data_IF_157259495827
#
_entry.id   IF_157259495827
#
_cell.length_a   1.000
_cell.length_b   1.000
_cell.length_c   1.000
_cell.angle_alpha   90.00
_cell.angle_beta   90.00
_cell.angle_gamma   90.00
#
_symmetry.space_group_name_H-M   'P 1'
#
loop_
_entity.id
_entity.type
_entity.pdbx_description
1 polymer ?
#
# COMPACT_ATOMS: atom_id res chain seq x y z
N UNK A 1 7.89 13.36 8.68
CA UNK A 1 7.71 12.30 9.42
C UNK A 1 6.45 12.68 10.47
N UNK A 2 6.71 14.36 10.73
CA UNK A 2 5.97 14.59 12.21
C UNK A 2 4.56 15.08 11.95
N UNK A 3 3.61 14.68 11.34
CA UNK A 3 2.37 14.62 11.40
C UNK A 3 1.08 13.58 11.68
N UNK A 4 1.32 12.04 11.66
CA UNK A 4 0.94 10.87 12.08
C UNK A 4 1.73 9.94 12.93
N UNK A 5 0.90 9.48 13.72
CA UNK A 5 1.50 8.44 14.43
C UNK A 5 1.88 7.04 13.52
N UNK A 6 3.03 5.74 13.27
CA UNK A 6 3.34 5.46 12.63
C UNK A 6 2.21 4.02 12.88
N UNK A 7 1.73 3.94 13.75
CA UNK A 7 0.41 2.94 14.05
C UNK A 7 -0.44 3.20 12.76
N UNK A 8 -1.22 4.85 13.23
CA UNK A 8 -2.10 5.59 12.48
C UNK A 8 -1.93 5.29 10.92
N UNK A 9 -0.67 5.36 10.37
CA UNK A 9 -0.38 5.69 9.17
C UNK A 9 0.12 3.95 8.56
N UNK A 10 0.24 3.24 9.60
CA UNK A 10 0.09 1.87 9.28
C UNK A 10 -0.66 1.18 9.06
N UNK A 11 -1.98 1.35 9.54
CA UNK A 11 -3.14 1.14 10.04
C UNK A 11 -4.30 1.41 8.51
N UNK A 12 -3.78 2.67 8.13
CA UNK A 12 -4.46 3.27 6.68
C UNK A 12 -3.86 2.90 5.94
N UNK A 13 -2.47 2.54 5.62
CA UNK A 13 -1.83 2.41 4.55
C UNK A 13 -2.54 0.63 3.91
N UNK A 14 -3.19 0.28 5.59
CA UNK A 14 -3.51 -1.06 5.98
C UNK A 14 -4.87 -1.36 4.62
N UNK A 15 -5.75 0.15 4.76
CA UNK A 15 -6.91 -0.02 3.88
C UNK A 15 -6.88 0.15 2.10
N UNK A 16 -5.52 0.35 1.61
CA UNK A 16 -5.02 0.13 0.53
C UNK A 16 -5.59 -0.78 -0.04
N UNK A 17 -5.44 -1.77 0.13
CA UNK A 17 -5.90 -3.42 -0.48
C UNK A 17 -7.53 -3.11 -0.88
N UNK A 18 -8.59 -2.44 0.85
CA UNK A 18 -9.60 -2.29 0.20
C UNK A 18 -10.49 -1.30 -0.79
N UNK A 19 -9.36 -0.07 -0.65
CA UNK A 19 -10.26 1.22 -1.25
C UNK A 19 -9.73 0.64 -2.79
N UNK A 20 -8.20 0.02 -3.19
CA UNK A 20 -8.25 -0.80 -4.51
C UNK A 20 -9.37 -1.80 -5.26
N UNK A 21 -9.81 -2.51 -3.95
CA UNK A 21 -10.63 -3.60 -4.27
C UNK A 21 -12.09 -2.89 -4.66
N UNK A 22 -12.67 -2.30 -4.02
CA UNK A 22 -13.86 -0.80 -3.84
C UNK A 22 -13.46 -0.32 -5.19
N UNK A 23 -12.66 0.37 -5.50
CA UNK A 23 -12.84 1.07 -7.14
C UNK A 23 -12.70 0.07 -8.51
N UNK A 24 -12.25 -1.17 -8.40
CA UNK A 24 -12.66 -2.25 -8.80
C UNK A 24 -13.74 -2.63 -9.39
N UNK A 25 -14.34 -3.04 -8.20
CA UNK A 25 -15.89 -2.79 -8.18
C UNK A 25 -16.84 -1.62 -9.05
N UNK A 26 -16.28 -0.15 -8.67
CA UNK A 26 -16.92 0.64 -9.36
C UNK A 26 -17.23 1.23 -10.59
N UNK A 27 -15.52 1.05 -10.91
CA UNK A 27 -15.15 1.51 -12.37
C UNK A 27 -14.67 -0.02 -13.62
N UNK A 28 -14.96 -1.15 -13.06
CA UNK A 28 -15.14 -2.22 -13.53
C UNK A 28 -16.09 -3.26 -13.54
N UNK A 29 -16.87 -2.97 -14.46
CA UNK A 29 -18.74 -3.24 -14.28
C UNK A 29 -18.85 -4.41 -14.34
N UNK A 30 -17.62 -5.64 -14.49
CA UNK A 30 -17.40 -6.81 -14.50
C UNK A 30 -17.19 -8.00 -12.86
N UNK A 31 -16.93 -6.51 -12.28
CA UNK A 31 -16.30 -6.96 -11.13
C UNK A 31 -17.45 -6.95 -10.10
N UNK A 32 -17.54 -7.82 -8.84
CA UNK A 32 -18.46 -7.37 -8.08
C UNK A 32 -18.12 -8.58 -7.14
N UNK A 33 -18.25 -7.77 -5.69
CA UNK A 33 -17.89 -8.20 -4.27
C UNK A 33 -18.70 -9.60 -4.06
N UNK A 34 -18.02 -10.51 -4.22
CA UNK A 34 -18.82 -11.67 -3.38
C UNK A 34 -18.26 -11.66 -1.90
N UNK A 35 -19.45 -12.11 -1.04
CA UNK A 35 -20.12 -12.48 0.09
C UNK A 35 -18.52 -13.09 0.73
N UNK A 36 -17.64 -13.81 0.19
CA UNK A 36 -16.47 -14.39 0.69
C UNK A 36 -15.48 -12.78 0.68
N UNK A 37 -15.30 -12.33 -0.65
CA UNK A 37 -14.25 -11.13 -0.64
C UNK A 37 -14.59 -10.31 -0.19
N UNK A 38 -15.83 -9.41 0.78
CA UNK A 38 -16.15 -8.53 1.70
C UNK A 38 -15.68 -9.39 2.83
N UNK A 39 -15.90 -10.39 3.47
CA UNK A 39 -15.53 -11.44 4.54
C UNK A 39 -13.73 -11.32 4.63
N UNK A 40 -12.87 -11.49 3.23
CA UNK A 40 -11.98 -11.46 3.85
C UNK A 40 -11.11 -10.63 3.73
N UNK A 41 -11.47 -9.19 3.01
CA UNK A 41 -11.39 -8.13 3.41
C UNK A 41 -11.86 -7.60 4.70
N UNK A 42 -12.56 -7.51 5.58
CA UNK A 42 -12.71 -7.69 6.45
C UNK A 42 -11.62 -7.88 7.97
N UNK A 43 -11.24 -9.71 7.21
CA UNK A 43 -10.45 -10.39 8.25
C UNK A 43 -9.22 -9.63 8.00
N UNK A 44 -8.74 -9.63 6.38
CA UNK A 44 -7.43 -8.95 6.78
C UNK A 44 -7.15 -7.34 6.99
N UNK A 45 -7.83 -6.15 7.09
CA UNK A 45 -8.12 -4.92 7.88
C UNK A 45 -7.93 -5.32 9.15
N UNK A 46 -8.76 -6.20 9.85
CA UNK A 46 -8.28 -6.44 11.16
C UNK A 46 -7.26 -7.34 11.66
N UNK A 47 -7.11 -7.79 10.22
CA UNK A 47 -5.27 -8.67 10.92
C UNK A 47 -4.22 -7.60 10.75
N UNK A 48 -4.20 -6.43 10.16
CA UNK A 48 -3.44 -5.10 9.86
C UNK A 48 -3.19 -4.43 10.68
N UNK A 49 -4.96 -3.68 11.40
CA UNK A 49 -4.62 -2.73 12.12
C UNK A 49 -4.23 -3.40 13.45
N UNK A 50 -4.29 -5.16 14.21
CA UNK A 50 -3.82 -5.75 14.86
C UNK A 50 -2.29 -5.41 15.12
N UNK A 51 -1.18 -6.06 13.69
CA UNK A 51 -0.08 -5.58 13.58
C UNK A 51 0.39 -4.25 13.81
N UNK A 52 -0.14 -3.08 13.15
CA UNK A 52 0.01 -1.91 13.84
C UNK A 52 -0.36 -1.65 15.04
N UNK A 53 -1.06 -2.04 15.83
CA UNK A 53 -1.21 -1.55 17.33
C UNK A 53 0.02 -2.65 17.96
N UNK A 54 0.35 -3.60 17.52
CA UNK A 54 1.24 -4.50 18.44
C UNK A 54 3.10 -4.14 18.85
N UNK A 55 3.03 -3.19 17.91
CA UNK A 55 3.95 -1.48 17.76
C UNK A 55 4.28 -1.30 19.00
N UNK A 56 3.29 -1.25 20.19
CA UNK A 56 2.88 -0.20 21.22
C UNK A 56 3.20 0.89 21.24
N UNK A 57 2.14 1.35 21.00
CA UNK A 57 1.58 3.35 21.70
C UNK A 57 0.37 3.57 21.76
N UNK A 58 -0.13 4.38 22.74
CA UNK A 58 -1.08 4.61 23.49
C UNK A 58 -2.34 5.12 22.50
N UNK A 59 -3.88 4.61 22.28
CA UNK A 59 -4.87 4.93 21.98
C UNK A 59 -5.21 6.47 21.91
N UNK A 60 -4.73 7.57 21.91
CA UNK A 60 -5.06 8.77 22.23
C UNK A 60 -6.00 9.13 20.66
N UNK A 61 -7.17 10.08 21.17
CA UNK A 61 -8.05 10.56 19.80
C UNK A 61 -6.86 11.43 19.02
N UNK A 62 -6.82 11.38 17.52
CA UNK A 62 -6.08 12.18 17.03
C UNK A 62 -5.89 13.75 16.69
N UNK A 63 -4.97 14.58 16.78
CA UNK A 63 -4.86 15.99 17.22
C UNK A 63 -5.02 16.44 15.43
N UNK A 64 -5.40 17.33 15.53
CA UNK A 64 -5.08 18.28 14.41
C UNK A 64 -4.65 18.36 13.21
N UNK A 65 -3.12 18.27 13.29
CA UNK A 65 -2.40 17.88 12.69
C UNK A 65 -2.22 16.20 11.76
N UNK A 66 -2.69 15.28 13.05
CA UNK A 66 -2.64 13.79 12.64
C UNK A 66 -4.30 13.72 11.73
N UNK A 67 -5.09 14.58 11.76
CA UNK A 67 -6.35 14.34 10.68
C UNK A 67 -5.74 15.25 9.42
N UNK A 68 -4.58 16.01 9.51
CA UNK A 68 -4.53 16.21 7.84
C UNK A 68 -3.53 15.09 7.07
N UNK A 69 -2.36 14.47 8.24
CA UNK A 69 -1.99 13.38 7.70
C UNK A 69 -2.89 12.23 6.81
N UNK A 70 -3.92 11.78 7.47
CA UNK A 70 -4.90 10.76 7.56
C UNK A 70 -5.60 11.27 6.45
N UNK A 71 -6.27 12.37 5.95
CA UNK A 71 -6.59 12.75 4.91
C UNK A 71 -5.17 13.43 3.44
N UNK A 72 -4.09 12.98 3.70
CA UNK A 72 -3.44 12.77 2.61
C UNK A 72 -3.11 11.65 2.32
N UNK A 73 -3.06 10.40 3.49
CA UNK A 73 -3.12 8.96 3.30
C UNK A 73 -4.15 8.88 2.59
N UNK A 74 -5.31 8.76 2.94
CA UNK A 74 -6.59 8.34 2.19
C UNK A 74 -6.79 9.27 0.82
N UNK A 75 -6.55 10.42 0.80
CA UNK A 75 -6.43 10.67 -1.01
C UNK A 75 -5.19 10.16 -1.57
N UNK A 76 -3.91 9.60 -1.29
CA UNK A 76 -2.79 9.37 -1.55
C UNK A 76 -3.11 7.49 -1.85
N UNK A 77 -4.42 7.08 -1.07
CA UNK A 77 -4.78 5.53 -1.34
C UNK A 77 -5.77 5.74 -2.77
N UNK A 78 -6.64 6.66 -2.60
CA UNK A 78 -7.54 6.81 -3.49
C UNK A 78 -6.72 6.97 -5.08
N UNK A 79 -6.12 7.81 -4.76
CA UNK A 79 -5.63 8.23 -6.57
C UNK A 79 -4.21 6.90 -6.83
N UNK A 80 -3.71 6.27 -5.62
CA UNK A 80 -3.25 5.37 -6.71
C UNK A 80 -4.32 3.55 -6.66
N UNK A 81 -5.28 3.97 -6.32
CA UNK A 81 -6.64 2.75 -6.55
C UNK A 81 -7.00 3.11 -8.07
N UNK A 82 -6.96 4.48 -8.27
CA UNK A 82 -7.63 5.12 -9.39
C UNK A 82 -6.59 4.99 -10.60
N UNK A 83 -5.23 4.57 -10.20
CA UNK A 83 -4.25 4.50 -10.96
C UNK A 83 -4.09 3.07 -11.65
N UNK A 84 -4.62 2.07 -10.69
CA UNK A 84 -4.85 1.00 -10.73
C UNK A 84 -6.07 0.26 -11.73
N UNK A 85 -6.80 1.37 -11.77
CA UNK A 85 -8.55 1.12 -12.81
C UNK A 85 -8.04 1.68 -13.99
N UNK A 86 -7.42 2.62 -14.29
CA UNK A 86 -6.57 3.47 -15.61
C UNK A 86 -5.79 2.05 -16.53
N UNK A 87 -4.36 1.74 -15.88
CA UNK A 87 -3.83 0.63 -16.20
C UNK A 87 -4.75 -0.34 -16.79
N UNK A 88 -6.08 -0.95 -15.72
CA UNK A 88 -6.56 -1.99 -16.51
C UNK A 88 -7.26 -1.68 -17.75
N UNK A 89 -8.03 -0.64 -17.61
CA UNK A 89 -8.97 -0.09 -18.70
C UNK A 89 -7.97 -0.15 -20.00
N UNK A 90 -6.93 0.35 -19.91
CA UNK A 90 -6.12 0.87 -21.24
C UNK A 90 -5.16 -0.58 -21.67
N UNK A 91 -5.10 -1.25 -20.98
CA UNK A 91 -4.12 -2.12 -21.38
C UNK A 91 -3.98 -2.61 -22.47
N UNK A 92 -4.94 -2.58 -23.06
CA UNK A 92 -4.88 -3.28 -24.72
C UNK A 92 -4.39 -1.83 -25.77
N UNK A 93 -4.41 -0.63 -25.01
CA UNK A 93 -3.53 0.58 -25.54
C UNK A 93 -2.58 0.84 -25.93
N UNK A 94 -2.22 0.59 -24.30
CA UNK A 94 -0.48 1.40 -24.35
C UNK A 94 -0.06 0.02 -23.27
N UNK A 95 1.58 0.24 -23.68
CA UNK A 95 2.04 -0.42 -22.45
C UNK A 95 1.97 0.12 -21.31
N UNK A 96 1.91 -0.99 -19.62
CA UNK A 96 2.14 -0.71 -18.81
C UNK A 96 3.20 0.24 -18.31
N UNK A 97 4.66 -0.18 -18.58
CA UNK A 97 5.57 0.60 -18.55
C UNK A 97 5.68 1.88 -18.67
N UNK A 98 4.93 2.10 -20.10
CA UNK A 98 5.16 3.40 -20.67
C UNK A 98 4.15 4.46 -19.45
N UNK A 99 3.19 3.61 -19.02
CA UNK A 99 1.89 4.66 -18.04
C UNK A 99 3.16 4.45 -16.62
N UNK A 100 3.55 3.71 -16.47
CA UNK A 100 4.55 3.73 -14.70
C UNK A 100 5.41 4.98 -14.95
N UNK A 101 6.23 4.83 -15.72
CA UNK A 101 7.11 5.65 -16.34
C UNK A 101 6.63 7.12 -16.17
N UNK A 102 5.67 7.35 -17.02
CA UNK A 102 4.62 9.00 -17.10
C UNK A 102 4.36 9.28 -15.55
N UNK A 103 3.99 8.33 -15.10
CA UNK A 103 3.31 8.09 -13.96
C UNK A 103 4.55 9.16 -12.50
N UNK A 104 5.55 8.20 -12.80
CA UNK A 104 6.87 8.50 -12.20
C UNK A 104 7.48 9.69 -12.63
N UNK A 105 7.67 10.07 -13.47
CA UNK A 105 8.20 11.33 -14.32
C UNK A 105 6.94 12.53 -13.47
N UNK A 106 5.78 12.45 -13.95
CA UNK A 106 4.45 13.32 -13.21
C UNK A 106 5.26 13.49 -11.99
N UNK A 107 5.06 12.66 -11.31
CA UNK A 107 4.97 12.69 -9.86
C UNK A 107 5.88 13.25 -8.83
N UNK A 108 7.37 12.52 -10.00
CA UNK A 108 8.62 13.13 -9.68
C UNK A 108 8.97 14.65 -9.58
N UNK A 109 8.59 14.78 -11.03
CA UNK A 109 8.77 16.91 -11.00
C UNK A 109 7.56 17.68 -10.18
N UNK A 110 6.67 16.89 -9.87
CA UNK A 110 5.43 17.48 -9.03
C UNK A 110 5.61 17.68 -7.53
N UNK A 111 6.65 16.90 -7.00
CA UNK A 111 7.08 17.02 -5.97
C UNK A 111 8.18 17.55 -5.46
N UNK A 112 9.59 17.50 -7.23
CA UNK A 112 10.45 18.64 -7.17
C UNK A 112 9.95 19.94 -7.22
N UNK A 113 8.99 20.45 -8.13
CA UNK A 113 8.55 21.63 -7.78
C UNK A 113 7.53 22.09 -6.61
N UNK A 114 7.31 21.01 -5.92
CA UNK A 114 6.11 21.61 -4.69
C UNK A 114 7.48 21.50 -3.77
N UNK A 115 8.47 21.18 -3.51
CA UNK A 115 10.01 21.19 -3.04
C UNK A 115 10.49 22.46 -2.66
N UNK A 116 10.32 23.26 -4.10
CA UNK A 116 10.82 24.27 -4.33
C UNK A 116 9.87 26.07 -3.51
N UNK A 117 8.82 25.26 -3.40
CA UNK A 117 7.87 26.65 -2.56
C UNK A 117 7.90 26.10 -0.70
N UNK A 118 8.34 24.77 -0.48
CA UNK A 118 8.46 24.42 0.89
C UNK A 118 9.63 24.45 1.33
N UNK A 119 11.05 24.31 1.15
CA UNK A 119 11.91 24.83 1.47
C UNK A 119 13.05 25.65 1.28
N UNK A 120 13.44 26.55 1.80
CA UNK A 120 14.18 28.24 1.20
C UNK A 120 15.66 27.27 1.15
N UNK A 121 15.80 26.68 1.68
CA UNK A 121 17.39 26.10 1.31
C UNK A 121 17.56 24.31 0.81
N UNK A 122 17.93 24.54 -0.29
CA UNK A 122 18.23 23.39 -1.21
C UNK A 122 19.63 23.32 -1.33
N UNK A 123 20.28 22.49 -0.75
CA UNK A 123 21.73 22.15 -0.94
C UNK A 123 21.82 21.11 -1.67
N UNK A 124 23.00 20.59 -2.37
CA UNK A 124 23.07 19.40 -2.97
C UNK A 124 24.56 19.01 -2.38
N UNK A 125 24.92 19.57 -1.00
CA UNK A 125 26.38 19.14 -0.92
C UNK A 125 25.77 18.02 0.24
N UNK A 126 25.10 16.77 0.21
CA UNK A 126 24.50 15.90 1.02
C UNK A 126 26.00 14.58 0.86
N UNK A 127 25.97 14.41 2.45
CA UNK A 127 26.72 13.07 2.61
C UNK A 127 26.64 11.45 1.52
N UNK A 128 27.86 11.18 1.13
CA UNK A 128 27.74 10.20 -0.10
C UNK A 128 26.28 9.05 0.40
N UNK A 129 26.09 8.64 1.40
CA UNK A 129 25.25 8.13 1.90
C UNK A 129 23.46 7.80 1.65
N UNK A 130 23.93 9.80 1.85
CA UNK A 130 22.47 10.31 1.41
C UNK A 130 22.26 9.56 -0.20
N UNK A 131 22.84 9.64 -0.88
CA UNK A 131 22.56 9.42 -2.50
C UNK A 131 22.72 7.83 -2.94
N UNK A 132 23.41 6.89 -2.08
CA UNK A 132 23.07 5.78 -2.02
C UNK A 132 21.83 5.53 -1.42
N UNK A 133 21.41 5.77 -0.73
CA UNK A 133 19.86 5.89 0.05
C UNK A 133 18.94 5.98 -0.91
N UNK A 134 19.12 7.15 -1.46
CA UNK A 134 18.20 7.76 -2.79
C UNK A 134 18.38 6.70 -4.13
N UNK A 135 19.29 6.35 -3.95
CA UNK A 135 19.84 5.47 -5.82
C UNK A 135 18.78 4.48 -4.94
N UNK A 136 18.88 3.79 -3.56
CA UNK A 136 18.39 2.64 -3.72
C UNK A 136 16.75 2.96 -3.32
N UNK A 137 16.41 3.72 -2.85
CA UNK A 137 14.73 4.17 -2.61
C UNK A 137 14.19 3.90 -4.57
N UNK A 138 14.89 5.01 -5.34
CA UNK A 138 14.50 5.17 -6.50
C UNK A 138 14.43 3.97 -7.27
N UNK A 139 15.41 2.75 -7.12
CA UNK A 139 15.40 1.78 -7.62
C UNK A 139 14.51 0.73 -7.28
N UNK A 140 13.79 0.82 -6.07
CA UNK A 140 13.17 -0.09 -5.57
C UNK A 140 11.78 -0.08 -5.63
N UNK A 141 11.49 1.38 -5.24
CA UNK A 141 10.20 2.33 -6.24
C UNK A 141 9.72 1.46 -7.56
N UNK A 142 10.86 2.01 -8.34
CA UNK A 142 10.52 1.86 -9.44
C UNK A 142 10.73 -0.01 -10.42
N UNK A 143 11.24 -0.84 -9.55
CA UNK A 143 11.22 -2.43 -9.82
C UNK A 143 9.77 -2.52 -8.92
N UNK A 144 9.21 -1.98 -7.79
CA UNK A 144 8.32 -2.31 -7.25
C UNK A 144 6.73 -2.11 -8.42
N UNK A 145 6.57 -1.13 -8.84
CA UNK A 145 5.78 -0.31 -9.47
C UNK A 145 5.47 -0.57 -10.31
N UNK A 146 6.88 -1.20 -11.11
CA UNK A 146 6.62 -1.59 -12.94
C UNK A 146 6.56 -2.74 -12.78
N UNK A 147 6.85 -3.93 -11.94
CA UNK A 147 6.63 -5.54 -11.56
C UNK A 147 4.68 -5.20 -11.27
N UNK A 148 4.28 -4.56 -10.21
CA UNK A 148 2.70 -4.63 -9.95
C UNK A 148 1.88 -4.07 -11.26
N UNK A 149 3.04 -3.09 -11.90
CA UNK A 149 1.81 -3.03 -12.99
C UNK A 149 1.57 -3.70 -14.10
N UNK A 150 2.92 -4.29 -14.64
CA UNK A 150 3.48 -5.36 -15.13
C UNK A 150 2.16 -6.93 -15.18
N UNK A 151 2.28 -6.94 -13.83
CA UNK A 151 1.17 -8.49 -13.36
C UNK A 151 -0.28 -7.66 -13.54
N UNK A 152 -0.81 -6.40 -13.26
CA UNK A 152 -1.47 -6.08 -13.66
C UNK A 152 -2.41 -5.49 -14.94
N UNK A 153 -1.16 -5.71 -15.70
CA UNK A 153 -1.66 -5.61 -17.10
C UNK A 153 -1.58 -6.95 -17.97
N UNK A 154 -0.91 -7.76 -17.46
CA UNK A 154 -0.73 -9.38 -18.29
C UNK A 154 -1.78 -10.30 -17.60
N UNK A 155 -2.16 -10.54 -15.71
CA UNK A 155 -3.19 -11.01 -15.53
C UNK A 155 -4.36 -11.01 -15.71
N UNK A 156 -5.23 -12.18 -16.00
CA UNK A 156 -6.92 -12.08 -16.39
C UNK A 156 -7.61 -11.82 -14.78
N UNK A 157 -7.09 -12.07 -13.76
CA UNK A 157 -8.06 -11.75 -12.87
C UNK A 157 -8.36 -10.30 -12.26
N UNK A 158 -8.99 -10.21 -11.36
CA UNK A 158 -9.96 -9.32 -11.28
C UNK A 158 -9.24 -8.27 -10.03
N UNK A 159 -9.44 -7.36 -10.20
CA UNK A 159 -8.81 -6.22 -9.06
C UNK A 159 -9.03 -6.49 -7.88
N UNK A 160 -9.65 -6.75 -7.86
CA UNK A 160 -10.42 -7.53 -6.27
C UNK A 160 -9.43 -8.67 -5.79
N UNK A 161 -9.41 -9.63 -6.80
CA UNK A 161 -8.52 -10.37 -6.40
C UNK A 161 -7.08 -9.97 -6.37
N UNK A 162 -6.38 -9.58 -6.89
CA UNK A 162 -5.19 -9.07 -7.11
C UNK A 162 -4.88 -7.90 -5.72
N UNK A 163 -5.93 -7.18 -5.14
CA UNK A 163 -5.55 -5.97 -4.27
C UNK A 163 -5.67 -6.88 -2.93
N UNK A 164 -6.19 -8.56 -3.09
CA UNK A 164 -6.23 -9.25 -1.80
C UNK A 164 -4.65 -9.40 -1.66
N UNK A 165 -3.81 -9.88 -2.24
CA UNK A 165 -2.22 -10.00 -2.17
C UNK A 165 -1.76 -8.58 -1.75
N UNK A 166 -1.63 -7.71 -1.75
CA UNK A 166 -1.01 -6.57 -1.35
C UNK A 166 -1.16 -6.51 0.16
N UNK A 167 -2.24 -7.46 1.02
CA UNK A 167 -2.16 -7.71 2.12
C UNK A 167 -0.98 -8.42 3.14
N UNK A 168 -0.01 -8.91 1.98
CA UNK A 168 1.23 -9.55 2.40
C UNK A 168 1.96 -8.73 2.49
N UNK A 169 2.04 -7.36 2.18
CA UNK A 169 3.38 -6.09 2.10
C UNK A 169 3.45 -6.25 4.02
N UNK A 170 2.34 -5.70 4.73
CA UNK A 170 2.14 -5.40 6.00
C UNK A 170 3.00 -6.68 6.70
N UNK A 171 3.05 -7.65 6.73
CA UNK A 171 3.31 -8.88 7.02
C UNK A 171 4.59 -9.19 6.80
N UNK A 172 4.92 -8.98 5.15
CA UNK A 172 6.41 -9.11 5.18
C UNK A 172 7.31 -7.88 5.59
N UNK A 173 6.72 -6.98 5.93
CA UNK A 173 7.23 -5.75 6.54
C UNK A 173 8.08 -5.86 7.80
N UNK A 174 6.43 -6.60 8.36
CA UNK A 174 6.69 -6.62 10.27
C UNK A 174 7.82 -7.67 9.94
N UNK A 175 7.71 -9.01 9.49
CA UNK A 175 8.79 -10.18 9.34
C UNK A 175 10.57 -9.67 8.90
N UNK A 176 10.49 -8.66 7.89
CA UNK A 176 11.61 -7.78 7.78
C UNK A 176 12.02 -7.01 8.60
N UNK A 177 11.64 -6.30 9.70
CA UNK A 177 11.45 -5.71 10.48
C UNK A 177 12.14 -6.52 11.82
N UNK A 178 11.78 -7.11 11.88
CA UNK A 178 12.29 -8.26 13.30
C UNK A 178 13.53 -8.78 13.16
N UNK A 179 13.71 -8.96 11.84
CA UNK A 179 15.28 -9.73 11.33
C UNK A 179 16.10 -8.66 10.93
N UNK A 180 15.86 -7.15 10.75
CA UNK A 180 17.02 -6.35 10.44
C UNK A 180 16.81 -5.38 11.03
N UNK A 181 15.87 -5.06 12.43
CA UNK A 181 16.18 -4.00 12.92
C UNK A 181 16.48 -4.68 14.77
N UNK A 182 17.18 -4.04 15.18
CA UNK A 182 17.58 -4.56 16.60
C UNK A 182 16.78 -4.14 17.74
N UNK A 183 16.07 -5.39 18.41
CA UNK A 183 15.31 -4.79 19.59
C UNK A 183 14.03 -5.01 18.94
N UNK A 184 13.78 -5.01 17.59
CA UNK A 184 12.38 -5.09 17.18
C UNK A 184 12.01 -6.58 17.36
N UNK A 185 11.01 -6.86 18.30
CA UNK A 185 11.07 -8.29 18.39
C UNK A 185 8.97 -8.53 18.09
N UNK A 186 8.75 -9.59 17.62
CA UNK A 186 7.28 -10.38 17.74
C UNK A 186 6.88 -10.36 19.04
N UNK A 187 5.64 -9.75 19.03
CA UNK A 187 4.56 -9.43 20.27
C UNK A 187 3.17 -10.23 19.59
N UNK A 188 2.69 -10.62 20.84
CA UNK A 188 1.69 -11.65 20.62
C UNK A 188 0.47 -11.02 19.39
N UNK A 189 0.29 -9.68 19.79
CA UNK A 189 -0.66 -8.91 18.84
C UNK A 189 -0.28 -8.70 17.75
N UNK A 190 0.90 -9.04 17.07
CA UNK A 190 1.15 -8.84 15.91
C UNK A 190 1.57 -9.84 15.15
N UNK A 191 1.80 -11.08 15.86
CA UNK A 191 1.81 -12.86 15.86
C UNK A 191 0.50 -12.63 15.47
N UNK A 192 -0.28 -12.65 16.07
CA UNK A 192 -2.19 -12.67 15.91
C UNK A 192 -2.39 -12.04 14.70
N UNK A 193 -2.35 -10.80 15.02
CA UNK A 193 -2.70 -9.99 13.51
C UNK A 193 -2.01 -10.73 12.21
N UNK A 194 -0.81 -10.71 12.17
CA UNK A 194 -0.24 -11.56 11.04
C UNK A 194 -0.98 -12.79 10.78
N UNK A 195 -1.29 -13.98 11.58
CA UNK A 195 -2.42 -15.14 11.56
C UNK A 195 -3.67 -14.55 10.51
N UNK A 196 -4.21 -13.50 10.99
CA UNK A 196 -5.41 -12.76 10.41
C UNK A 196 -5.38 -12.78 9.07
N UNK A 197 -4.33 -12.15 8.96
CA UNK A 197 -3.94 -11.56 7.44
C UNK A 197 -3.97 -12.87 6.80
N UNK A 198 -3.01 -13.83 7.38
CA UNK A 198 -2.69 -14.62 6.27
C UNK A 198 -3.70 -15.37 6.35
N UNK A 199 -4.64 -16.10 7.47
CA UNK A 199 -6.19 -16.27 7.04
C UNK A 199 -7.58 -16.04 6.03
N UNK A 200 -7.14 -14.40 6.03
CA UNK A 200 -7.89 -13.57 5.37
C UNK A 200 -7.52 -13.99 3.51
N UNK A 201 -6.09 -14.13 3.33
CA UNK A 201 -5.56 -14.33 1.75
C UNK A 201 -6.12 -15.69 1.54
N UNK A 202 -6.21 -16.93 2.70
CA UNK A 202 -5.94 -18.19 2.36
C UNK A 202 -7.56 -18.42 2.04
N UNK A 203 -8.78 -18.07 2.75
CA UNK A 203 -10.24 -18.28 2.91
C UNK A 203 -10.46 -17.14 1.43
N UNK A 204 -9.93 -16.57 0.96
CA UNK A 204 -10.11 -15.22 -0.28
C UNK A 204 -10.46 -16.29 -1.59
N UNK A 205 -8.84 -17.69 -1.58
CA UNK A 205 -8.77 -18.28 -2.51
C UNK A 205 -9.26 -19.82 -2.25
N UNK A 206 -9.50 -19.98 -0.91
CA UNK A 206 -10.05 -21.39 -0.58
C UNK A 206 -11.68 -21.37 -1.95
N UNK A 207 -11.57 -22.49 -2.85
CA UNK A 207 -12.15 -23.09 -3.73
C UNK A 207 -13.64 -23.32 -2.84
N UNK A 208 -14.67 -22.67 -3.29
CA UNK A 208 -16.03 -23.67 -2.07
C UNK A 208 -15.93 -25.08 -3.28
N UNK A 209 -16.52 -25.91 -2.38
CA UNK A 209 -16.33 -27.05 -2.66
C UNK A 209 -18.13 -27.05 -3.08
N UNK A 210 -17.67 -26.94 -3.92
CA UNK A 210 -19.19 -27.41 -4.92
C UNK A 210 -19.28 -28.71 -4.18
N UNK A 211 -20.59 -28.69 -3.56
CA UNK A 211 -21.14 -29.82 -2.94
C UNK A 211 -22.65 -30.18 -4.07
#
# INVERSE_FOLDING_TARGET
MDRIKASTGAALIGTGPLIGAIMGHLFIKSEAFSKKSIFSFMLGLIGVTLVSLGGGHNGGLPGSREIIGILMLLTSSIAGALSNVVVLKYKSDIKSSVLTSAQLIVGGVSLLILSLFIYDDITFQLPIKFYFSLGWLIFISAAGFSMWYHLLSTRKESLISMNIWKFIIPVSGGILGWILIPNDSPNLQSIFGMGLVASSILFFYKKGVKI
#
